data_IF_646313248444
#
_entry.id   IF_646313248444
#
_cell.length_a   1.000
_cell.length_b   1.000
_cell.length_c   1.000
_cell.angle_alpha   90.00
_cell.angle_beta   90.00
_cell.angle_gamma   90.00
#
_symmetry.space_group_name_H-M   'P 1'
#
loop_
_entity.id
_entity.type
_entity.pdbx_description
1 polymer ?
#
# COMPACT_ATOMS: atom_id res chain seq x y z
N UNK A 1 -13.57 -8.61 6.18
CA UNK A 1 -13.06 -7.60 6.80
C UNK A 1 -11.85 -6.86 6.35
N UNK A 2 -11.89 -5.75 6.48
CA UNK A 2 -10.38 -5.17 5.67
C UNK A 2 -9.23 -5.27 6.02
N UNK A 3 -8.12 -5.91 5.30
CA UNK A 3 -7.32 -6.41 6.11
C UNK A 3 -6.03 -5.11 6.45
N UNK A 4 -4.88 -5.57 6.84
CA UNK A 4 -4.61 -4.74 7.97
C UNK A 4 -2.96 -4.62 7.71
N UNK A 5 -2.27 -3.49 8.02
CA UNK A 5 -0.70 -3.40 7.12
C UNK A 5 0.35 -3.56 8.42
N UNK A 6 1.43 -4.08 8.38
CA UNK A 6 2.46 -4.05 9.15
C UNK A 6 3.32 -3.23 8.29
N UNK A 7 4.13 -2.34 9.04
CA UNK A 7 5.69 -1.79 8.76
C UNK A 7 6.23 -2.63 9.74
N UNK A 8 6.92 -3.06 9.90
CA UNK A 8 8.65 -3.75 10.23
C UNK A 8 9.35 -2.80 10.13
N UNK A 9 9.52 -2.23 11.35
CA UNK A 9 10.85 -1.48 10.75
C UNK A 9 12.44 -2.07 11.50
N UNK A 10 13.21 -1.23 10.19
CA UNK A 10 14.36 -2.28 10.22
C UNK A 10 15.79 -1.79 10.31
N UNK A 11 15.67 -0.12 11.26
CA UNK A 11 16.92 0.25 11.61
C UNK A 11 17.57 -0.33 12.53
N UNK A 12 18.73 0.24 12.36
CA UNK A 12 19.64 -0.39 13.74
C UNK A 12 19.48 0.61 14.80
N UNK A 13 18.51 0.55 15.92
CA UNK A 13 18.58 1.29 17.23
C UNK A 13 19.45 0.73 18.10
N UNK A 14 20.76 1.70 18.16
CA UNK A 14 21.92 1.28 19.51
C UNK A 14 21.02 1.55 20.95
N UNK A 15 20.92 0.26 21.61
CA UNK A 15 20.14 0.27 22.64
C UNK A 15 20.11 1.45 23.47
N UNK A 16 20.87 2.45 23.93
CA UNK A 16 21.55 2.78 24.44
C UNK A 16 21.34 4.65 23.88
N UNK A 17 21.03 4.56 22.58
CA UNK A 17 21.35 5.72 21.75
C UNK A 17 19.80 6.14 21.61
N UNK A 18 19.97 7.93 21.67
CA UNK A 18 18.45 8.51 21.37
C UNK A 18 17.99 8.38 20.13
N UNK A 19 16.31 8.03 20.05
CA UNK A 19 15.86 7.51 19.04
C UNK A 19 16.25 8.61 17.87
N UNK A 20 16.88 7.37 16.70
CA UNK A 20 17.55 8.35 15.75
C UNK A 20 16.25 8.51 14.32
N UNK A 21 15.08 9.16 14.74
CA UNK A 21 13.82 9.06 14.10
C UNK A 21 13.56 10.24 12.97
N UNK A 22 14.41 10.28 11.65
CA UNK A 22 14.62 11.38 10.99
C UNK A 22 13.41 11.61 10.79
N UNK A 23 13.20 13.42 10.56
CA UNK A 23 11.75 13.86 10.60
C UNK A 23 11.21 13.71 9.10
N UNK A 24 11.40 13.27 8.36
CA UNK A 24 10.85 12.49 7.07
C UNK A 24 10.47 11.14 7.11
N UNK A 25 10.81 10.17 7.98
CA UNK A 25 10.19 8.69 8.58
C UNK A 25 8.87 9.17 8.95
N UNK A 26 8.88 10.43 9.55
CA UNK A 26 8.04 9.78 10.25
C UNK A 26 6.46 11.13 10.01
N UNK A 27 6.98 11.87 8.52
CA UNK A 27 6.07 11.97 7.82
C UNK A 27 5.75 10.64 6.95
N UNK A 28 6.23 10.02 7.03
CA UNK A 28 5.86 8.51 6.08
C UNK A 28 5.11 7.78 6.72
N UNK A 29 5.71 7.59 7.73
CA UNK A 29 4.48 6.69 8.80
C UNK A 29 2.72 7.60 8.94
N UNK A 30 2.84 9.10 9.02
CA UNK A 30 1.63 9.76 9.04
C UNK A 30 0.77 9.53 8.23
N UNK A 31 1.86 9.49 6.34
CA UNK A 31 1.23 9.66 5.33
C UNK A 31 0.25 8.11 4.62
N UNK A 32 1.05 7.25 5.57
CA UNK A 32 0.39 6.13 5.13
C UNK A 32 -0.83 5.25 6.30
N UNK A 33 -1.02 6.48 7.41
CA UNK A 33 -2.62 6.82 8.02
C UNK A 33 -3.46 6.91 7.19
N UNK A 34 -3.20 7.63 6.24
CA UNK A 34 -4.03 8.73 5.35
C UNK A 34 -4.12 7.90 3.93
N UNK A 35 -3.10 7.16 3.64
CA UNK A 35 -3.73 6.13 2.49
C UNK A 35 -3.86 5.49 2.53
N UNK A 36 -3.87 4.54 4.11
CA UNK A 36 -5.04 3.08 3.99
C UNK A 36 -6.19 4.05 4.66
N UNK A 37 -6.66 4.60 5.21
CA UNK A 37 -7.44 5.65 5.52
C UNK A 37 -8.59 4.38 6.87
N UNK A 38 -9.64 5.63 7.36
CA UNK A 38 -10.54 4.52 8.56
C UNK A 38 -11.01 3.40 8.08
N UNK A 39 -11.02 2.60 9.44
CA UNK A 39 -11.96 1.42 9.13
C UNK A 39 -10.84 -0.49 9.19
N UNK A 40 -9.77 0.14 9.59
CA UNK A 40 -8.35 -0.82 9.54
C UNK A 40 -7.54 -0.23 10.33
N UNK A 41 -6.32 -1.23 10.64
CA UNK A 41 -5.27 -0.69 12.06
C UNK A 41 -3.66 -0.97 10.68
N UNK A 42 -3.16 0.16 11.15
CA UNK A 42 -1.48 -0.27 10.61
C UNK A 42 -0.47 -0.05 11.99
N UNK A 43 0.05 -1.47 12.24
CA UNK A 43 0.88 -1.83 13.19
C UNK A 43 2.21 -1.38 12.39
N UNK A 44 3.53 -0.16 13.36
CA UNK A 44 4.21 -0.73 13.42
C UNK A 44 4.79 -1.33 14.23
N UNK A 45 5.57 -1.86 14.11
CA UNK A 45 6.81 -3.33 14.32
C UNK A 45 8.08 -3.34 14.88
N UNK A 46 8.78 -3.74 15.80
CA UNK A 46 10.55 -3.65 15.92
C UNK A 46 10.61 -2.56 16.06
N UNK A 47 9.66 -1.68 16.53
CA UNK A 47 10.36 -0.64 17.37
C UNK A 47 11.15 -0.52 18.60
N UNK A 48 12.63 0.14 18.47
CA UNK A 48 12.96 0.19 19.76
C UNK A 48 12.07 0.96 20.99
N UNK A 49 12.56 0.89 22.29
CA UNK A 49 12.20 1.28 23.57
C UNK A 49 11.73 2.68 23.33
N UNK A 50 12.93 3.50 22.87
CA UNK A 50 13.18 4.59 22.33
C UNK A 50 12.43 5.32 21.01
N UNK A 51 12.26 4.83 20.41
CA UNK A 51 11.04 5.22 18.94
C UNK A 51 9.95 5.18 19.44
N UNK A 52 9.64 3.88 20.10
CA UNK A 52 8.16 3.58 20.46
C UNK A 52 7.99 5.61 21.24
N UNK A 53 8.31 5.99 22.37
CA UNK A 53 8.53 6.92 22.98
C UNK A 53 8.15 8.09 22.26
N UNK A 54 9.41 8.15 21.40
CA UNK A 54 9.18 9.33 20.25
C UNK A 54 7.81 9.43 19.33
N UNK A 55 7.38 8.31 19.01
CA UNK A 55 6.22 8.07 17.92
C UNK A 55 5.14 8.03 18.73
N UNK A 56 5.28 7.63 20.18
CA UNK A 56 3.64 8.67 20.51
C UNK A 56 3.56 9.75 20.47
N UNK A 57 4.42 10.04 21.05
CA UNK A 57 4.55 11.70 21.65
C UNK A 57 4.46 12.44 20.04
N UNK A 58 4.70 12.19 19.35
CA UNK A 58 4.65 12.61 17.42
C UNK A 58 3.24 12.65 16.78
N UNK A 59 2.57 11.49 17.64
CA UNK A 59 1.15 10.97 16.72
C UNK A 59 0.38 11.28 17.63
N UNK A 60 0.50 12.26 18.94
CA UNK A 60 -0.08 13.13 19.35
C UNK A 60 -0.60 13.96 19.30
N UNK A 61 0.17 14.48 18.59
CA UNK A 61 0.60 15.95 17.84
C UNK A 61 -1.18 15.92 16.55
N UNK A 62 -1.64 16.53 16.47
CA UNK A 62 -2.66 17.07 15.84
C UNK A 62 -2.15 17.70 14.07
N UNK A 63 -2.56 16.23 13.39
CA UNK A 63 -2.30 15.99 12.08
C UNK A 63 -3.28 17.21 11.08
N UNK A 64 -2.17 17.78 10.20
CA UNK A 64 -2.95 18.71 9.24
C UNK A 64 -4.36 18.35 8.98
N UNK A 65 -5.42 18.74 9.11
CA UNK A 65 -6.36 17.73 8.31
C UNK A 65 -6.54 17.88 6.99
N UNK A 66 -6.33 16.88 6.50
CA UNK A 66 -6.83 15.88 5.14
C UNK A 66 -7.77 16.08 5.01
N UNK A 67 -8.47 15.60 3.43
CA UNK A 67 -10.01 15.60 3.55
C UNK A 67 -10.07 14.15 3.58
N UNK A 68 -9.57 13.22 4.15
CA UNK A 68 -9.81 12.03 4.13
C UNK A 68 -8.90 11.78 6.06
N UNK A 69 -10.12 10.50 6.97
CA UNK A 69 -9.83 10.32 8.08
C UNK A 69 -8.73 9.20 8.51
N UNK A 70 -7.35 9.24 8.87
CA UNK A 70 -6.68 8.37 8.79
C UNK A 70 -7.07 6.93 9.52
N UNK A 71 -6.00 5.81 9.13
CA UNK A 71 -6.61 4.62 10.12
C UNK A 71 -5.99 4.75 11.20
N UNK A 72 -6.18 3.70 11.77
CA UNK A 72 -5.94 3.65 13.46
C UNK A 72 -4.53 2.66 13.14
N UNK A 73 -4.14 3.31 14.08
CA UNK A 73 -2.30 3.16 14.16
C UNK A 73 -2.23 1.99 15.76
N UNK A 74 -1.08 1.10 15.60
CA UNK A 74 -0.44 0.46 17.08
C UNK A 74 0.87 0.07 17.01
N UNK A 75 1.27 0.63 17.58
CA UNK A 75 2.79 0.40 18.11
C UNK A 75 3.60 -0.56 19.07
N UNK A 76 4.83 -1.38 18.68
CA UNK A 76 4.60 -2.89 18.98
C UNK A 76 6.06 -2.17 19.22
N UNK A 77 7.38 -3.19 20.08
CA UNK A 77 8.47 -3.45 20.17
C UNK A 77 8.80 -4.86 19.64
N UNK A 78 7.30 -6.00 19.53
CA UNK A 78 7.80 -6.96 19.06
C UNK A 78 7.76 -6.88 17.85
N UNK A 79 8.78 -7.60 16.81
CA UNK A 79 8.65 -8.20 15.53
C UNK A 79 7.48 -8.83 15.48
N UNK A 80 7.38 -8.37 13.58
CA UNK A 80 5.55 -9.27 14.06
C UNK A 80 5.82 -10.64 13.95
N UNK A 81 6.70 -11.53 13.67
CA UNK A 81 6.67 -12.70 14.29
C UNK A 81 5.98 -12.92 15.32
N UNK A 82 6.92 -12.47 16.56
CA UNK A 82 6.73 -12.14 17.45
C UNK A 82 4.90 -11.72 18.14
N UNK A 83 4.29 -10.63 17.64
CA UNK A 83 3.12 -10.03 17.17
C UNK A 83 2.30 -11.20 16.80
N UNK A 84 2.61 -11.82 15.68
CA UNK A 84 1.84 -12.90 14.99
C UNK A 84 0.90 -14.28 15.93
N UNK A 85 2.65 -14.53 16.55
CA UNK A 85 1.72 -15.33 17.43
C UNK A 85 0.96 -15.39 18.54
N UNK A 86 1.41 -13.83 19.29
CA UNK A 86 0.84 -13.50 20.34
C UNK A 86 -0.72 -12.98 20.25
N UNK A 87 -0.61 -13.10 18.91
CA UNK A 87 -2.15 -12.63 18.26
C UNK A 87 -2.72 -13.80 17.76
N UNK A 88 -2.25 -14.98 17.57
CA UNK A 88 -2.52 -16.19 16.76
C UNK A 88 -2.80 -15.88 15.34
N UNK A 89 -2.16 -14.61 14.57
CA UNK A 89 -2.34 -14.56 13.25
C UNK A 89 -1.47 -15.62 12.90
N UNK A 90 -2.10 -16.25 11.90
CA UNK A 90 -1.30 -16.92 10.46
C UNK A 90 -0.28 -16.29 9.96
N UNK A 91 0.84 -16.98 9.53
CA UNK A 91 2.23 -16.16 8.77
C UNK A 91 1.71 -16.55 7.22
N UNK A 92 1.17 -17.81 7.13
CA UNK A 92 0.62 -17.97 5.62
C UNK A 92 -0.43 -16.91 5.44
N UNK A 93 -1.35 -16.17 6.13
CA UNK A 93 -2.22 -14.96 5.78
C UNK A 93 -1.65 -13.54 6.08
N UNK A 94 -0.34 -13.63 6.12
CA UNK A 94 0.36 -12.44 6.10
C UNK A 94 1.49 -12.44 4.91
N UNK A 95 1.13 -11.03 3.82
CA UNK A 95 1.97 -11.30 2.93
C UNK A 95 2.68 -10.13 2.95
N UNK A 96 3.73 -10.84 2.94
CA UNK A 96 5.53 -9.75 2.45
C UNK A 96 5.49 -8.88 0.81
N UNK A 97 5.52 -7.41 1.07
CA UNK A 97 5.82 -6.62 -0.37
C UNK A 97 7.18 -6.91 -0.38
N UNK A 98 7.54 -7.51 -1.08
CA UNK A 98 9.44 -7.74 -1.74
C UNK A 98 9.51 -7.82 -3.44
N UNK A 99 10.31 -7.13 -3.78
CA UNK A 99 10.46 -6.57 -5.04
C UNK A 99 11.09 -7.88 -5.84
N UNK A 100 11.79 -8.97 -4.92
CA UNK A 100 12.52 -10.16 -5.28
C UNK A 100 11.05 -11.28 -5.43
N UNK A 101 9.72 -11.11 -4.63
CA UNK A 101 8.61 -12.01 -4.90
C UNK A 101 8.36 -12.47 -6.44
N UNK A 102 8.04 -14.19 -6.51
CA UNK A 102 7.73 -14.31 -7.64
C UNK A 102 6.03 -14.08 -8.58
N UNK A 103 5.48 -12.98 -7.95
CA UNK A 103 3.74 -13.03 -8.31
C UNK A 103 3.67 -11.67 -7.74
N UNK A 104 3.10 -11.02 -8.68
CA UNK A 104 2.68 -9.41 -8.89
C UNK A 104 1.40 -9.41 -7.95
N UNK A 105 1.25 -8.62 -6.81
CA UNK A 105 -0.01 -8.40 -6.24
C UNK A 105 -0.55 -7.82 -6.91
N UNK A 106 -2.11 -8.78 -6.83
CA UNK A 106 -3.12 -8.87 -7.32
C UNK A 106 -4.36 -7.96 -6.79
N UNK A 107 -5.41 -7.65 -7.58
CA UNK A 107 -6.94 -7.30 -6.86
C UNK A 107 -7.56 -8.41 -5.91
N UNK A 108 -6.79 -9.74 -5.97
CA UNK A 108 -7.70 -10.75 -5.56
C UNK A 108 -7.00 -10.88 -4.10
N UNK A 109 -5.93 -10.70 -3.51
CA UNK A 109 -5.08 -10.68 -2.62
C UNK A 109 -6.07 -10.61 -1.28
N UNK A 110 -6.47 -9.83 -1.29
CA UNK A 110 -7.77 -9.49 0.25
C UNK A 110 -8.87 -10.04 0.47
N UNK A 111 -9.35 -10.82 -1.19
CA UNK A 111 -11.01 -11.40 -1.23
C UNK A 111 -11.84 -10.37 -0.96
N UNK A 112 -11.50 -9.09 -1.56
CA UNK A 112 -12.62 -8.13 -2.22
C UNK A 112 -13.55 -8.28 -3.41
N UNK A 113 -12.14 -8.06 -4.08
CA UNK A 113 -12.22 -8.63 -5.56
C UNK A 113 -12.19 -9.49 -6.02
N UNK A 114 -13.21 -10.68 -6.97
CA UNK A 114 -12.94 -11.74 -7.64
C UNK A 114 -13.45 -12.69 -6.27
N UNK A 115 -12.70 -14.20 -6.74
CA UNK A 115 -13.66 -15.11 -6.27
C UNK A 115 -12.63 -15.60 -4.87
N UNK A 116 -13.79 -15.35 -3.68
CA UNK A 116 -13.47 -16.25 -2.16
C UNK A 116 -12.60 -17.45 -2.05
N UNK A 117 -11.85 -17.89 -1.44
CA UNK A 117 -11.47 -17.06 0.02
C UNK A 117 -10.25 -15.89 -0.50
N UNK A 118 -10.28 -15.05 0.80
CA UNK A 118 -9.31 -14.14 0.71
C UNK A 118 -7.77 -14.97 1.12
N UNK A 119 -7.01 -15.15 -0.13
CA UNK A 119 -5.30 -15.74 0.90
C UNK A 119 -4.73 -15.11 1.91
N UNK A 120 -4.94 -13.33 1.82
CA UNK A 120 -4.30 -12.76 3.02
C UNK A 120 -5.70 -11.56 4.05
N UNK A 121 -4.72 -11.66 4.97
CA UNK A 121 -5.43 -10.56 5.80
C UNK A 121 -4.32 -9.41 6.39
N UNK A 122 -3.22 -9.58 6.60
CA UNK A 122 -2.08 -9.25 6.40
C UNK A 122 -0.80 -8.31 5.49
N UNK A 123 -0.69 -7.21 5.25
CA UNK A 123 0.37 -6.73 4.02
C UNK A 123 1.62 -6.19 4.73
N UNK A 124 2.79 -6.90 4.79
CA UNK A 124 3.68 -6.40 5.71
C UNK A 124 4.73 -6.05 4.58
N UNK A 125 5.15 -4.41 5.48
CA UNK A 125 6.06 -4.22 4.39
C UNK A 125 7.71 -3.66 5.30
N UNK A 126 8.89 -4.19 5.01
CA UNK A 126 9.93 -3.94 5.29
C UNK A 126 11.12 -2.95 5.46
N UNK A 127 11.21 -1.87 6.36
CA UNK A 127 12.09 -0.60 6.64
C UNK A 127 11.46 0.58 5.53
N UNK A 128 11.93 1.80 6.08
CA UNK A 128 11.65 3.07 5.37
C UNK A 128 12.81 3.53 4.58
N UNK A 129 13.74 2.97 4.56
CA UNK A 129 15.15 3.87 4.23
C UNK A 129 15.13 3.03 2.71
N UNK A 130 15.14 3.85 1.40
CA UNK A 130 15.14 4.36 0.18
C UNK A 130 17.05 4.35 0.31
N UNK A 131 17.60 3.52 0.11
CA UNK A 131 19.28 3.94 0.19
C UNK A 131 19.09 4.00 -1.31
N UNK A 132 20.14 4.58 -2.14
CA UNK A 132 20.45 4.83 -3.40
C UNK A 132 22.31 4.20 -3.31
N UNK A 133 22.65 3.16 -3.65
CA UNK A 133 21.88 1.76 -4.52
C UNK A 133 20.64 0.94 -3.77
N UNK A 134 20.00 0.44 -3.98
CA UNK A 134 18.67 -0.45 -2.97
C UNK A 134 19.43 -1.33 -2.06
N UNK A 135 19.32 -1.19 -0.71
CA UNK A 135 19.51 -2.66 -0.38
C UNK A 135 18.54 -3.57 0.11
N UNK A 136 18.75 -4.78 0.05
CA UNK A 136 18.06 -5.86 -0.15
C UNK A 136 17.52 -5.84 1.71
N UNK A 137 16.94 -4.85 2.10
CA UNK A 137 16.50 -5.28 3.66
C UNK A 137 15.30 -6.75 3.93
N UNK A 138 13.99 -6.05 2.73
CA UNK A 138 13.85 -7.10 3.08
C UNK A 138 14.07 -8.81 2.91
N UNK A 139 15.26 -9.00 2.67
CA UNK A 139 16.05 -10.38 2.80
C UNK A 139 15.60 -11.39 4.38
N UNK A 140 15.74 -10.53 5.50
CA UNK A 140 15.85 -11.19 6.78
C UNK A 140 14.15 -11.46 6.75
N UNK A 141 13.24 -10.54 6.62
CA UNK A 141 11.77 -11.05 6.58
C UNK A 141 11.65 -12.25 5.39
N UNK A 142 12.18 -12.20 4.23
CA UNK A 142 12.05 -13.20 3.49
C UNK A 142 12.24 -14.72 4.10
N UNK A 143 13.55 -14.69 5.14
CA UNK A 143 13.32 -15.81 5.59
C UNK A 143 12.59 -16.84 6.78
N UNK A 144 11.65 -15.55 7.11
CA UNK A 144 10.79 -15.70 7.90
C UNK A 144 9.56 -16.65 7.23
N UNK A 145 9.59 -17.32 6.10
CA UNK A 145 8.96 -18.47 5.48
C UNK A 145 7.80 -17.27 5.25
N UNK A 146 7.58 -15.87 5.09
CA UNK A 146 5.68 -15.45 4.34
C UNK A 146 5.57 -15.84 2.97
N UNK A 147 4.52 -15.32 2.41
CA UNK A 147 3.84 -15.62 1.34
C UNK A 147 4.55 -13.99 0.90
N UNK A 148 5.07 -13.82 -0.77
CA UNK A 148 4.95 -12.88 -1.16
C UNK A 148 4.49 -12.88 -2.27
N UNK A 149 4.42 -10.93 -2.32
CA UNK A 149 3.90 -10.29 -3.83
C UNK A 149 5.04 -9.42 -4.09
N UNK A 150 4.87 -8.85 -5.02
CA UNK A 150 5.37 -7.86 -5.87
C UNK A 150 4.92 -6.56 -6.46
N UNK A 151 5.50 -5.19 -6.29
CA UNK A 151 4.88 -4.35 -6.79
C UNK A 151 5.34 -3.85 -8.27
N UNK A 152 5.98 -4.37 -8.83
CA UNK A 152 6.55 -4.22 -10.48
C UNK A 152 8.12 -4.25 -9.84
N UNK A 153 8.96 -4.16 -11.15
CA UNK A 153 10.50 -4.13 -10.73
C UNK A 153 11.16 -2.53 -10.31
N UNK A 154 9.79 -1.22 -10.42
CA UNK A 154 10.67 -0.49 -9.45
C UNK A 154 10.05 0.02 -8.16
N UNK A 155 11.62 0.18 -7.32
CA UNK A 155 11.41 0.14 -6.28
C UNK A 155 10.55 1.71 -5.63
N UNK A 156 9.87 1.62 -4.57
CA UNK A 156 8.78 2.48 -3.87
C UNK A 156 9.39 3.34 -2.58
N UNK A 157 9.28 3.92 -2.01
CA UNK A 157 9.60 4.33 -0.81
C UNK A 157 7.98 3.40 -0.06
N UNK A 158 8.21 3.19 1.56
CA UNK A 158 7.32 2.50 1.86
C UNK A 158 6.09 2.89 1.56
N UNK A 159 5.47 4.41 2.05
CA UNK A 159 4.23 4.98 1.82
C UNK A 159 3.81 4.92 0.37
N UNK A 160 4.24 5.23 -0.31
CA UNK A 160 3.56 5.06 -2.15
C UNK A 160 3.36 3.52 -1.79
N UNK A 161 4.73 1.91 -1.77
CA UNK A 161 4.07 0.86 -1.58
C UNK A 161 3.05 0.30 -0.71
N UNK A 162 2.80 0.56 0.39
CA UNK A 162 1.43 0.59 0.94
C UNK A 162 0.04 1.56 0.54
N UNK A 163 0.23 2.31 -0.01
CA UNK A 163 -0.98 3.14 -0.62
C UNK A 163 -1.35 2.71 -1.74
N UNK A 164 -0.67 2.22 -2.84
CA UNK A 164 -0.16 1.11 -3.97
C UNK A 164 -1.36 0.07 -3.81
N UNK A 165 -0.21 -1.09 -2.74
CA UNK A 165 -1.20 -2.32 -2.10
C UNK A 165 -2.71 -2.05 -1.74
N UNK A 166 -2.84 -0.87 -1.22
CA UNK A 166 -4.61 -0.16 -0.37
C UNK A 166 -5.32 -0.06 -1.92
N UNK A 167 -4.86 0.21 -2.99
CA UNK A 167 -5.34 0.69 -4.08
C UNK A 167 -5.54 -0.48 -5.12
N UNK A 168 -4.75 -1.59 -4.73
CA UNK A 168 -5.00 -2.85 -5.31
C UNK A 168 -5.98 -3.54 -4.59
N UNK A 169 -5.60 -3.68 -3.40
CA UNK A 169 -6.38 -5.13 -2.75
C UNK A 169 -7.53 -4.75 -1.97
N UNK A 170 -7.96 -3.54 -2.07
CA UNK A 170 -9.19 -2.91 -1.74
C UNK A 170 -9.92 -1.87 -2.26
N UNK A 171 -9.14 -1.47 -3.24
CA UNK A 171 -10.22 -0.34 -4.22
C UNK A 171 -9.88 -1.29 -5.82
N UNK A 172 -9.61 -2.09 -5.93
CA UNK A 172 -9.84 -3.16 -7.09
C UNK A 172 -9.02 -2.42 -8.48
N UNK A 173 -7.77 -1.28 -8.16
CA UNK A 173 -7.30 -0.63 -8.92
C UNK A 173 -5.47 -2.00 -9.33
N UNK A 174 -5.75 -2.47 -10.65
CA UNK A 174 -5.02 -3.30 -11.12
C UNK A 174 -3.14 -2.17 -11.41
N UNK A 175 -2.35 -2.83 -10.68
CA UNK A 175 -1.02 -2.39 -10.89
C UNK A 175 -0.87 -1.72 -12.70
N UNK A 176 -1.38 -2.52 -13.60
CA UNK A 176 -1.73 -2.06 -14.53
C UNK A 176 -0.50 -2.06 -15.69
N UNK A 177 0.64 -2.36 -15.04
CA UNK A 177 2.17 -2.19 -15.67
C UNK A 177 1.76 -3.25 -17.00
N UNK A 178 3.13 -2.33 -17.89
CA UNK A 178 2.94 -3.32 -19.18
C UNK A 178 4.17 -4.66 -19.29
N UNK A 179 5.10 -4.23 -18.43
CA UNK A 179 6.03 -5.97 -17.80
C UNK A 179 4.96 -6.53 -17.35
N UNK A 180 4.30 -6.79 -16.81
CA UNK A 180 3.23 -7.95 -15.75
C UNK A 180 2.29 -8.43 -16.90
N UNK A 181 2.33 -7.80 -18.06
CA UNK A 181 1.17 -8.52 -18.91
C UNK A 181 1.35 -10.24 -19.63
N UNK A 182 0.48 -10.83 -19.35
CA UNK A 182 0.24 -12.24 -19.42
C UNK A 182 1.47 -12.89 -18.55
N UNK A 183 1.83 -12.51 -17.58
CA UNK A 183 2.90 -13.04 -16.32
C UNK A 183 1.98 -13.86 -15.27
N UNK A 184 2.33 -14.90 -14.58
CA UNK A 184 1.24 -15.65 -14.17
C UNK A 184 0.80 -14.84 -12.72
N UNK A 185 -0.13 -15.18 -12.19
CA UNK A 185 -0.96 -14.17 -11.37
C UNK A 185 -0.67 -12.89 -11.36
N UNK A 186 -0.77 -12.20 -12.51
CA UNK A 186 -1.15 -10.86 -12.90
C UNK A 186 -2.98 -10.67 -13.18
N UNK A 187 -2.75 -9.68 -12.53
CA UNK A 187 -4.40 -9.38 -12.94
C UNK A 187 -4.78 -9.04 -14.66
N UNK A 188 -5.59 -9.56 -15.22
CA UNK A 188 -6.47 -8.93 -16.41
C UNK A 188 -7.23 -7.92 -16.99
N UNK A 189 -7.95 -7.96 -17.88
CA UNK A 189 -8.71 -7.50 -18.29
C UNK A 189 -9.75 -7.57 -17.40
N UNK A 190 -10.23 -8.79 -17.62
CA UNK A 190 -11.35 -9.19 -16.70
C UNK A 190 -11.56 -8.39 -15.40
N UNK A 191 -10.18 -8.47 -14.66
CA UNK A 191 -10.15 -7.81 -13.30
C UNK A 191 -9.97 -6.52 -12.90
N UNK A 192 -10.79 -6.19 -11.57
CA UNK A 192 -10.70 -5.01 -11.50
C UNK A 192 -11.15 -3.54 -12.03
N UNK A 193 -10.71 -2.11 -12.20
CA UNK A 193 -11.01 -1.43 -12.84
C UNK A 193 -9.18 -1.16 -13.46
N UNK A 194 -9.10 -0.54 -14.61
CA UNK A 194 -7.57 0.15 -15.02
C UNK A 194 -7.51 1.46 -13.98
N UNK A 195 -6.30 1.32 -13.68
CA UNK A 195 -5.97 2.99 -13.30
C UNK A 195 -6.03 3.51 -14.46
N UNK A 196 -6.38 4.15 -15.32
CA UNK A 196 -6.59 5.44 -16.07
C UNK A 196 -6.37 6.36 -15.24
N UNK A 197 -4.81 7.24 -15.28
CA UNK A 197 -4.93 8.19 -14.50
C UNK A 197 -5.55 9.73 -14.69
N UNK A 198 -6.53 9.97 -14.08
CA UNK A 198 -6.76 11.35 -13.69
C UNK A 198 -6.73 12.04 -11.62
N UNK A 199 -5.58 12.57 -11.91
CA UNK A 199 -5.69 13.03 -10.30
C UNK A 199 -6.89 14.52 -10.61
N UNK A 200 -7.57 13.86 -9.30
CA UNK A 200 -8.94 14.73 -9.40
C UNK A 200 -10.33 14.75 -9.84
N UNK A 201 -11.05 14.26 -9.04
CA UNK A 201 -12.37 13.84 -10.00
C UNK A 201 -13.12 12.85 -9.77
N UNK A 202 -13.99 12.56 -8.94
CA UNK A 202 -14.95 11.56 -9.09
C UNK A 202 -14.75 10.54 -10.25
N UNK A 203 -14.35 9.19 -9.96
CA UNK A 203 -14.07 8.76 -11.54
C UNK A 203 -15.52 8.44 -11.74
N UNK A 204 -15.86 8.22 -12.95
CA UNK A 204 -17.42 7.69 -13.47
C UNK A 204 -16.89 6.29 -14.19
N UNK A 205 -17.64 5.54 -14.01
CA UNK A 205 -17.54 4.17 -14.60
C UNK A 205 -17.88 4.23 -15.99
N UNK A 206 -17.10 3.96 -16.90
CA UNK A 206 -17.58 4.16 -18.33
C UNK A 206 -18.50 2.65 -18.51
N UNK A 207 -19.44 2.69 -19.50
CA UNK A 207 -19.97 0.74 -19.21
C UNK A 207 -19.13 0.72 -20.77
N UNK A 208 -19.26 -0.73 -20.58
CA UNK A 208 -18.23 -1.72 -21.18
C UNK A 208 -19.23 -1.64 -23.15
N UNK A 209 -18.63 -0.28 -23.42
CA UNK A 209 -18.90 -0.51 -25.43
C UNK A 209 -18.11 -1.28 -25.73
N UNK A 210 -18.60 -2.65 -26.88
CA UNK A 210 -17.77 -2.85 -27.62
C UNK A 210 -17.61 -2.06 -28.71
N UNK A 211 -16.69 -2.58 -29.58
CA UNK A 211 -16.71 -2.44 -31.27
C UNK A 211 -17.97 -1.84 -32.14
N UNK A 212 -19.05 -1.18 -31.71
CA UNK A 212 -19.98 -1.18 -32.83
C UNK A 212 -20.99 0.23 -32.38
N UNK A 213 -20.63 1.09 -32.64
CA UNK A 213 -21.81 2.19 -33.03
C UNK A 213 -20.96 3.97 -33.21
N UNK A 214 -20.19 3.59 -34.63
CA UNK A 214 -20.61 4.78 -35.22
C UNK A 214 -21.84 4.75 -35.58
N UNK A 215 -22.32 6.22 -35.16
CA UNK A 215 -24.00 6.79 -35.37
C UNK A 215 -24.00 7.94 -34.80
N UNK A 216 -23.43 9.04 -35.52
CA UNK A 216 -24.00 10.04 -36.35
C UNK A 216 -24.79 11.28 -34.69
N UNK A 217 -24.28 12.03 -34.55
CA UNK A 217 -24.56 13.54 -34.54
C UNK A 217 -23.79 14.65 -34.41
N UNK A 218 -25.25 15.62 -34.83
CA UNK A 218 -24.55 16.99 -36.32
C UNK A 218 -24.13 18.13 -35.28
N UNK A 219 -23.47 18.95 -36.10
CA UNK A 219 -22.63 19.90 -35.14
C UNK A 219 -23.46 21.29 -35.09
N UNK A 220 -22.45 22.16 -33.90
CA UNK A 220 -22.98 23.64 -34.28
C UNK A 220 -21.72 24.22 -33.56
N UNK A 221 -22.22 25.45 -34.15
CA UNK A 221 -20.85 26.33 -34.49
C UNK A 221 -20.18 26.92 -33.12
N UNK A 222 -19.05 27.19 -33.79
CA UNK A 222 -18.39 28.24 -32.61
C UNK A 222 -19.05 29.48 -32.75
N UNK A 223 -19.46 30.29 -31.38
CA UNK A 223 -19.24 31.54 -30.85
C UNK A 223 -18.30 32.13 -30.12
N UNK A 224 -17.40 33.19 -30.70
CA UNK A 224 -15.89 33.24 -29.73
C UNK A 224 -16.57 34.20 -28.85
N UNK A 225 -15.80 34.20 -27.76
CA UNK A 225 -15.84 35.10 -26.66
C UNK A 225 -14.32 35.76 -26.13
N UNK A 226 -14.45 37.39 -26.37
CA UNK A 226 -13.30 38.02 -26.17
C UNK A 226 -13.29 38.54 -24.60
N UNK A 227 -12.23 37.99 -23.36
CA UNK A 227 -12.30 38.92 -22.40
C UNK A 227 -11.66 40.43 -22.53
N UNK A 228 -12.17 41.29 -22.08
CA UNK A 228 -11.38 42.87 -21.64
C UNK A 228 -9.87 42.72 -21.27
#
# INVERSE_FOLDING_TARGET
MRAEYIIEHMEEDEPEAPAHFPPWALLEYRHMLYHVGEGTTVHFTALSRASLDALHEAFRQPLPPLTQKPARFELHAESVTTLAQQRGWDLQRICLLDPKAPLPLSVRDAGLHGSNPAPFTHFLFGGILGDDPPRDRTASLRELGFPGRHLGSVQMSTDTALGVTKRVVEDGLRLGLDELRGMDGADGASDGCVWTGRVGGTAIPLPRGGPDDLGAAHGTRHAGYHIP
#
